data_IF_990242881214
#
_entry.id   IF_990242881214
#
_cell.length_a   1.000
_cell.length_b   1.000
_cell.length_c   1.000
_cell.angle_alpha   90.00
_cell.angle_beta   90.00
_cell.angle_gamma   90.00
#
_symmetry.space_group_name_H-M   'P 1'
#
loop_
_entity.id
_entity.type
_entity.pdbx_description
1 polymer ?
#
# COMPACT_ATOMS: atom_id res chain seq x y z
N UNK A 1 17.88 2.37 3.73
CA UNK A 1 16.87 3.19 2.51
C UNK A 1 16.05 1.69 2.52
N UNK A 2 14.46 2.25 2.71
CA UNK A 2 13.85 1.00 2.69
C UNK A 2 13.06 0.39 1.52
N UNK A 3 13.38 -0.89 1.97
CA UNK A 3 13.26 -2.01 0.92
C UNK A 3 12.19 -2.41 0.55
N UNK A 4 11.01 -2.02 0.81
CA UNK A 4 9.50 -1.86 0.63
C UNK A 4 8.59 -0.84 -0.12
N UNK A 5 9.52 -0.48 -0.38
CA UNK A 5 9.09 0.88 -1.33
C UNK A 5 9.21 0.18 -2.88
N UNK A 6 8.13 0.99 -3.72
CA UNK A 6 8.91 1.11 -5.46
C UNK A 6 9.08 2.05 -5.83
N UNK A 7 9.84 1.84 -7.02
CA UNK A 7 10.50 2.71 -7.71
C UNK A 7 10.01 3.18 -8.80
N UNK A 8 8.78 3.15 -8.80
CA UNK A 8 8.00 3.04 -9.91
C UNK A 8 7.35 4.72 -9.07
N UNK A 9 7.48 5.98 -10.09
CA UNK A 9 6.16 6.99 -9.62
C UNK A 9 5.22 6.07 -10.82
N UNK A 10 3.95 6.33 -9.54
CA UNK A 10 2.57 5.81 -10.41
C UNK A 10 2.03 7.17 -10.89
N UNK A 11 2.16 8.73 -10.65
CA UNK A 11 1.76 9.89 -11.36
C UNK A 11 2.22 10.04 -12.68
N UNK A 12 3.74 9.91 -12.51
CA UNK A 12 4.28 10.23 -14.24
C UNK A 12 5.11 8.84 -14.03
N UNK A 13 4.67 7.83 -15.44
CA UNK A 13 5.14 6.31 -15.08
C UNK A 13 6.06 6.14 -16.23
N UNK A 14 7.77 6.63 -16.11
CA UNK A 14 8.43 5.73 -16.80
C UNK A 14 8.52 4.21 -17.85
N UNK A 15 7.38 3.89 -18.53
CA UNK A 15 7.87 2.72 -19.27
C UNK A 15 8.61 2.40 -19.69
N UNK A 16 9.67 3.13 -20.07
CA UNK A 16 10.86 2.51 -20.95
C UNK A 16 11.71 1.94 -19.66
N UNK A 17 11.84 2.63 -18.71
CA UNK A 17 12.31 2.43 -17.55
C UNK A 17 11.80 0.64 -16.44
N UNK A 18 10.72 0.61 -16.74
CA UNK A 18 9.51 -0.08 -15.52
C UNK A 18 8.34 -0.47 -16.93
N UNK A 19 9.10 -1.45 -17.83
CA UNK A 19 7.99 -1.79 -18.64
C UNK A 19 6.90 -2.82 -17.98
N UNK A 20 7.24 -3.40 -17.31
CA UNK A 20 6.16 -4.62 -16.71
C UNK A 20 5.04 -3.85 -15.94
N UNK A 21 4.87 -2.83 -15.69
CA UNK A 21 3.86 -1.93 -15.45
C UNK A 21 2.86 -1.95 -16.02
N UNK A 22 3.38 -1.92 -17.43
CA UNK A 22 1.49 -2.42 -18.44
C UNK A 22 1.13 -3.78 -17.87
N UNK A 23 1.44 -4.67 -17.57
CA UNK A 23 0.58 -5.84 -17.04
C UNK A 23 0.51 -5.71 -15.67
N UNK A 24 0.49 -4.82 -14.48
CA UNK A 24 -0.33 -4.72 -13.22
C UNK A 24 -1.76 -4.26 -13.78
N UNK A 25 -2.02 -5.47 -12.48
CA UNK A 25 -3.93 -5.36 -12.61
C UNK A 25 -3.73 -4.55 -10.85
N UNK A 26 -4.32 -3.67 -11.53
CA UNK A 26 -5.25 -2.53 -9.58
C UNK A 26 -6.31 -2.99 -9.19
N UNK A 27 -6.48 -3.04 -7.74
CA UNK A 27 -7.77 -2.93 -7.61
C UNK A 27 -7.76 -1.56 -6.67
N UNK A 28 -8.38 -0.60 -7.24
CA UNK A 28 -8.88 0.63 -6.41
C UNK A 28 -9.99 0.69 -5.79
N UNK A 29 -9.86 1.71 -4.63
CA UNK A 29 -11.01 2.10 -4.62
C UNK A 29 -11.09 4.22 -4.16
N UNK A 30 -11.91 4.62 -3.65
CA UNK A 30 -12.10 5.54 -3.10
C UNK A 30 -12.28 5.65 -1.77
N UNK A 31 -11.52 6.04 -0.80
CA UNK A 31 -11.78 5.97 0.85
C UNK A 31 -12.49 6.96 0.95
N UNK A 32 -13.82 7.42 1.71
CA UNK A 32 -14.88 8.54 1.96
C UNK A 32 -14.43 8.30 3.44
N UNK A 33 -14.91 9.62 4.30
CA UNK A 33 -14.95 9.79 5.30
C UNK A 33 -15.89 8.71 6.40
N UNK A 34 -15.69 8.50 7.19
CA UNK A 34 -15.97 6.90 7.91
C UNK A 34 -15.71 5.51 7.46
N UNK A 35 -15.75 6.01 6.52
CA UNK A 35 -15.21 4.05 5.90
C UNK A 35 -13.68 3.48 6.72
N UNK A 36 -13.56 2.05 6.13
CA UNK A 36 -12.67 1.19 6.54
C UNK A 36 -11.68 0.41 5.45
N UNK A 37 -10.46 0.54 4.89
CA UNK A 37 -9.98 -0.29 4.18
C UNK A 37 -9.34 -1.39 5.05
N UNK A 38 -9.14 -2.67 4.83
CA UNK A 38 -8.27 -3.37 5.43
C UNK A 38 -7.20 -3.63 4.60
N UNK A 39 -6.31 -3.96 4.79
CA UNK A 39 -5.33 -3.97 3.56
C UNK A 39 -4.47 -5.21 4.40
N UNK A 40 -4.15 -6.32 2.99
CA UNK A 40 -3.85 -7.42 4.29
C UNK A 40 -2.42 -7.60 4.10
N UNK A 41 -1.28 -8.43 4.96
CA UNK A 41 -0.38 -8.45 4.69
C UNK A 41 0.43 -8.56 3.69
N UNK A 42 1.92 -7.92 2.85
CA UNK A 42 2.70 -7.80 2.11
C UNK A 42 1.82 -7.51 0.89
N UNK A 43 0.53 -6.74 0.95
CA UNK A 43 -0.13 -6.06 -0.25
C UNK A 43 0.81 -4.47 -0.66
N UNK A 44 1.23 -4.41 -2.09
CA UNK A 44 1.15 -2.90 -2.03
C UNK A 44 0.26 -2.28 -2.33
N UNK A 45 0.29 -1.02 -1.45
CA UNK A 45 -0.90 0.08 -1.52
C UNK A 45 -0.34 1.25 -1.86
N UNK A 46 -1.19 1.60 -2.87
CA UNK A 46 -0.47 3.32 -3.28
C UNK A 46 -2.02 3.96 -2.93
N UNK A 47 -1.79 4.95 -2.02
CA UNK A 47 -2.07 6.11 -1.63
C UNK A 47 -2.15 7.28 -1.93
N UNK A 48 -3.54 7.87 -2.96
CA UNK A 48 -3.32 9.62 -2.93
C UNK A 48 -4.20 10.24 -2.34
N UNK A 49 -3.81 11.35 -1.92
CA UNK A 49 -4.93 12.15 -1.39
C UNK A 49 -5.72 13.06 -2.43
N UNK A 50 -6.96 12.77 -2.95
CA UNK A 50 -7.78 13.44 -3.81
C UNK A 50 -7.86 15.52 -3.21
N UNK A 51 -8.15 15.32 -1.69
CA UNK A 51 -8.47 16.49 -0.61
C UNK A 51 -7.70 16.99 0.22
N UNK A 52 -7.65 17.36 1.19
CA UNK A 52 -7.29 17.49 2.48
C UNK A 52 -7.79 16.92 3.13
N UNK A 53 -7.33 15.93 3.65
CA UNK A 53 -7.76 14.76 4.44
C UNK A 53 -6.53 14.04 6.14
N UNK A 54 -7.29 13.44 6.51
CA UNK A 54 -6.65 13.00 7.47
C UNK A 54 -7.34 11.38 8.05
N UNK A 55 -6.13 10.51 7.97
CA UNK A 55 -6.75 8.85 7.95
C UNK A 55 -5.47 8.85 9.22
N UNK A 56 -6.23 7.26 9.77
CA UNK A 56 -5.59 6.79 10.86
C UNK A 56 -5.44 5.21 10.98
N UNK A 57 -4.21 4.26 10.94
CA UNK A 57 -3.91 2.90 10.60
C UNK A 57 -3.54 2.31 11.65
N UNK A 58 -4.20 1.08 12.14
CA UNK A 58 -4.00 0.25 12.84
C UNK A 58 -2.90 -0.94 12.72
N UNK A 59 -1.79 -0.65 13.15
CA UNK A 59 -1.07 -2.06 12.92
C UNK A 59 -1.37 -3.16 14.07
N UNK A 60 -1.22 -5.01 13.78
CA UNK A 60 -0.86 -5.22 14.11
C UNK A 60 0.34 -6.43 14.43
N UNK A 61 0.49 -6.90 15.04
CA UNK A 61 1.84 -8.01 14.77
C UNK A 61 1.14 -8.96 15.54
N UNK A 62 1.03 -9.96 15.33
CA UNK A 62 1.00 -11.60 15.70
C UNK A 62 2.40 -11.57 16.78
N UNK A 63 1.73 -11.76 18.33
CA UNK A 63 3.06 -12.20 18.98
C UNK A 63 3.68 -13.37 18.89
N UNK A 64 4.91 -12.94 18.80
CA UNK A 64 5.71 -14.21 19.41
C UNK A 64 5.19 -15.13 19.79
N UNK A 65 4.08 -16.23 19.97
CA UNK A 65 4.14 -17.50 20.86
C UNK A 65 5.84 -18.05 21.35
N UNK A 66 6.12 -17.19 22.18
CA UNK A 66 7.19 -17.30 23.27
C UNK A 66 6.89 -18.44 24.51
N UNK A 67 6.70 -19.60 24.34
CA UNK A 67 6.78 -20.42 25.20
C UNK A 67 6.94 -22.15 24.57
N UNK A 68 8.31 -22.28 24.49
CA UNK A 68 8.78 -22.92 24.51
C UNK A 68 9.80 -23.63 25.84
N UNK A 69 9.20 -23.88 26.42
CA UNK A 69 9.99 -24.82 28.02
C UNK A 69 10.01 -25.86 27.83
#
# INVERSE_FOLDING_TARGET
MLCNSSQVDLDDIDERKFPKVQDLEFVDCILEEGEMLYVPPKWWHYVRSLTTSCSVSFWWSEGESSDAY
#
